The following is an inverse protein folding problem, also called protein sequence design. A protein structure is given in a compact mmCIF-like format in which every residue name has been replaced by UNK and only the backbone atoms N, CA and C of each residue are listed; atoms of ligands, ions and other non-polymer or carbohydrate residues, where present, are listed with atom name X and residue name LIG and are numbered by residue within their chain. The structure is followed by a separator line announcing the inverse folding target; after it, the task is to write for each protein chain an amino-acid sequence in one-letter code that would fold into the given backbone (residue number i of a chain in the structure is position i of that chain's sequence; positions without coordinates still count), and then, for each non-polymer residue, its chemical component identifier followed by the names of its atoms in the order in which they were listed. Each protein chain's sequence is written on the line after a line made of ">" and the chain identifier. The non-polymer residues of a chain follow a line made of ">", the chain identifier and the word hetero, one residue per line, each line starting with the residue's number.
data_IF_565833441770
#
_entry.id   IF_565833441770
#
_cell.length_a   1.000
_cell.length_b   1.000
_cell.length_c   1.000
_cell.angle_alpha   90.00
_cell.angle_beta   90.00
_cell.angle_gamma   90.00
#
_symmetry.space_group_name_H-M   'P 1'
#
loop_
_entity.id
_entity.type
_entity.pdbx_description
1 polymer ?
#
# COMPACT_ATOMS: atom_id res chain seq x y z
N UNK A 1 16.61 13.88 -21.51
CA UNK A 1 16.39 14.28 -19.90
C UNK A 1 17.60 13.53 -19.49
N UNK A 2 18.87 14.29 -19.46
CA UNK A 2 19.85 13.94 -18.51
C UNK A 2 19.19 13.86 -17.15
N UNK A 3 19.24 12.48 -16.74
CA UNK A 3 18.87 12.30 -14.70
C UNK A 3 19.45 12.83 -14.41
N UNK A 4 18.87 14.28 -14.42
CA UNK A 4 20.08 15.51 -13.25
C UNK A 4 20.14 15.41 -11.98
N UNK A 5 21.42 14.08 -11.67
CA UNK A 5 21.90 14.11 -10.19
C UNK A 5 23.02 15.18 -9.91
N UNK A 6 22.64 16.46 -9.37
CA UNK A 6 23.11 17.57 -8.70
C UNK A 6 23.56 17.48 -7.58
N UNK A 7 24.77 17.11 -7.33
CA UNK A 7 24.86 17.93 -5.92
C UNK A 7 25.13 18.95 -5.58
N UNK A 8 24.30 19.03 -4.61
CA UNK A 8 24.25 20.76 -4.29
C UNK A 8 25.03 20.39 -2.68
N UNK A 9 25.95 21.35 -2.37
CA UNK A 9 26.33 21.66 -1.15
C UNK A 9 26.22 22.71 -0.67
N UNK A 10 24.83 23.50 -0.85
CA UNK A 10 24.75 24.63 -0.10
C UNK A 10 23.76 24.47 1.71
N UNK A 11 24.74 24.50 2.51
CA UNK A 11 24.20 24.20 4.24
C UNK A 11 22.50 25.08 4.02
N UNK A 12 22.26 26.25 3.03
CA UNK A 12 20.66 26.61 3.72
C UNK A 12 19.75 25.99 2.81
N UNK A 13 19.91 25.05 1.76
CA UNK A 13 19.21 24.49 0.79
C UNK A 13 18.86 22.99 1.97
N UNK A 14 20.45 22.61 2.22
CA UNK A 14 20.33 21.58 3.26
C UNK A 14 19.43 21.07 4.37
N UNK A 15 19.37 22.19 5.00
CA UNK A 15 18.59 22.81 6.28
C UNK A 15 17.00 22.74 6.06
N UNK A 16 16.84 23.82 5.07
CA UNK A 16 15.58 23.39 4.39
C UNK A 16 14.69 22.48 3.70
N UNK A 17 15.43 21.72 2.99
CA UNK A 17 15.17 20.06 2.71
C UNK A 17 14.80 19.29 4.26
N UNK A 18 16.29 19.59 5.29
CA UNK A 18 15.42 18.45 6.40
C UNK A 18 14.75 18.89 7.19
N UNK A 19 14.24 20.35 7.09
CA UNK A 19 12.94 20.35 7.92
C UNK A 19 11.80 20.24 7.05
N UNK A 20 11.68 20.25 6.30
CA UNK A 20 10.92 19.83 4.97
C UNK A 20 10.62 18.32 5.08
N UNK A 21 11.32 17.75 5.12
CA UNK A 21 11.57 16.32 4.93
C UNK A 21 11.12 16.01 6.72
N UNK A 22 11.39 16.12 7.59
CA UNK A 22 11.12 16.59 9.18
C UNK A 22 9.77 16.90 9.04
N UNK A 23 9.22 17.83 8.54
CA UNK A 23 7.36 18.41 8.72
C UNK A 23 7.07 17.26 7.89
N UNK A 24 7.20 16.57 6.54
CA UNK A 24 7.08 15.48 5.89
C UNK A 24 6.63 14.37 6.76
N UNK A 25 8.21 13.64 7.63
CA UNK A 25 7.96 12.79 8.52
C UNK A 25 6.91 12.62 9.62
N UNK A 26 6.73 13.83 10.46
CA UNK A 26 5.45 14.24 11.01
C UNK A 26 4.25 14.16 10.71
N UNK A 27 3.53 14.92 9.67
CA UNK A 27 2.30 14.56 8.60
C UNK A 27 2.26 12.81 8.29
N UNK A 28 3.17 12.56 8.29
CA UNK A 28 3.12 11.02 7.89
C UNK A 28 3.38 10.05 8.96
N UNK A 29 3.81 10.55 10.31
CA UNK A 29 3.40 9.80 11.66
C UNK A 29 2.27 10.06 11.97
N UNK A 30 1.48 11.36 12.00
CA UNK A 30 0.14 11.29 12.74
C UNK A 30 -0.94 10.68 11.51
N UNK A 31 -0.95 10.70 10.08
CA UNK A 31 -1.49 10.41 9.33
C UNK A 31 -1.63 8.46 9.70
N UNK A 32 -0.41 7.79 9.78
CA UNK A 32 -0.38 6.38 9.38
C UNK A 32 -0.72 5.99 11.22
N UNK A 33 -0.61 6.73 12.23
CA UNK A 33 -0.96 6.58 13.15
C UNK A 33 -2.83 6.55 13.57
N UNK A 34 -3.11 7.62 12.41
CA UNK A 34 -4.67 7.79 12.27
C UNK A 34 -5.33 6.20 11.80
N UNK A 35 -6.57 6.06 12.55
CA UNK A 35 -7.36 4.77 12.19
C UNK A 35 -7.94 4.80 10.78
N UNK A 36 -8.06 4.04 9.93
CA UNK A 36 -8.81 4.06 8.53
C UNK A 36 -8.17 5.42 7.22
N UNK A 37 -7.11 6.05 7.92
CA UNK A 37 -6.45 6.56 6.69
C UNK A 37 -5.35 5.72 6.04
N UNK A 38 -5.63 5.53 4.81
CA UNK A 38 -4.90 4.83 3.88
C UNK A 38 -3.68 5.47 3.41
N UNK A 39 -2.61 5.41 2.65
CA UNK A 39 -1.91 6.03 1.52
C UNK A 39 -2.38 6.75 0.73
N UNK A 40 -2.92 5.96 -0.06
CA UNK A 40 -3.31 6.63 -1.49
C UNK A 40 -4.53 7.68 -1.01
N UNK A 41 -5.57 7.80 0.23
CA UNK A 41 -6.35 8.99 0.26
C UNK A 41 -5.29 10.35 0.57
N UNK A 42 -4.12 9.70 2.11
CA UNK A 42 -3.01 10.92 2.28
C UNK A 42 -2.38 11.52 1.29
N UNK A 43 -2.59 10.51 0.14
CA UNK A 43 -1.27 11.84 -1.03
C UNK A 43 -2.14 12.09 -1.85
N UNK A 44 -3.71 11.61 -2.13
CA UNK A 44 -4.58 12.75 -2.14
C UNK A 44 -4.73 14.18 -2.03
N UNK A 45 -4.79 13.78 -0.67
CA UNK A 45 -5.23 14.92 0.69
C UNK A 45 -3.89 15.75 0.31
N UNK A 46 -2.49 14.99 0.46
CA UNK A 46 -1.30 16.17 0.20
C UNK A 46 -1.33 16.16 -1.35
N UNK A 47 -1.41 16.38 -2.13
CA UNK A 47 -1.84 16.69 -3.77
C UNK A 47 -2.62 17.45 -3.65
N UNK A 48 -3.69 17.45 -3.03
CA UNK A 48 -4.64 19.05 -2.98
C UNK A 48 -4.21 19.92 -2.18
N UNK A 49 -3.71 19.75 -0.98
CA UNK A 49 -2.95 20.61 -0.34
C UNK A 49 -1.68 21.66 -0.62
N UNK A 50 -1.29 20.75 -1.80
CA UNK A 50 0.48 21.32 -2.30
C UNK A 50 0.78 22.36 -2.96
N UNK A 51 -0.08 23.05 -3.43
CA UNK A 51 -0.07 24.24 -4.03
C UNK A 51 -0.28 25.59 -2.97
N UNK A 52 -0.71 25.03 -1.88
CA UNK A 52 -0.84 25.73 -0.64
C UNK A 52 -0.23 25.98 0.40
N UNK A 53 0.99 25.39 0.42
CA UNK A 53 2.16 25.33 0.80
C UNK A 53 3.27 26.18 0.43
N UNK A 54 3.46 26.76 1.05
CA UNK A 54 4.58 27.86 0.68
C UNK A 54 5.95 27.10 0.91
N UNK A 55 6.69 27.29 -0.66
CA UNK A 55 8.16 27.11 -0.60
C UNK A 55 8.40 26.04 -2.15
N UNK A 56 9.84 26.15 -2.02
CA UNK A 56 9.69 25.75 -3.43
C UNK A 56 9.24 24.50 -3.88
N UNK A 57 8.53 23.98 -5.37
CA UNK A 57 8.25 22.83 -5.02
C UNK A 57 8.65 21.46 -4.97
N UNK A 58 9.97 21.73 -5.23
CA UNK A 58 10.90 20.40 -5.09
C UNK A 58 11.12 19.88 -3.32
N UNK A 59 11.24 20.94 -2.33
CA UNK A 59 11.04 20.95 -1.54
C UNK A 59 9.54 20.27 -0.63
N UNK A 60 8.45 20.65 -1.45
CA UNK A 60 7.14 19.90 -0.84
C UNK A 60 7.18 18.78 -1.55
N UNK A 61 7.59 18.58 -2.59
CA UNK A 61 7.47 17.40 -3.06
C UNK A 61 8.46 16.44 -2.41
N UNK A 62 9.62 16.73 -1.61
CA UNK A 62 10.72 16.01 -0.90
C UNK A 62 9.61 15.89 0.58
N UNK A 63 9.08 16.99 1.39
CA UNK A 63 8.05 16.66 2.19
C UNK A 63 6.70 15.58 1.95
N UNK A 64 6.26 15.48 0.89
CA UNK A 64 4.95 14.88 0.63
C UNK A 64 5.56 13.28 0.67
N UNK A 65 6.93 12.98 -0.28
CA UNK A 65 7.56 11.83 -0.35
C UNK A 65 8.05 11.18 1.02
N UNK A 66 8.24 11.95 1.56
CA UNK A 66 9.02 11.59 3.16
C UNK A 66 7.72 11.40 4.07
N UNK A 67 6.32 12.02 3.97
CA UNK A 67 5.13 11.73 4.42
C UNK A 67 4.48 10.42 4.14
N UNK A 68 4.33 10.07 2.93
CA UNK A 68 4.02 9.07 2.38
C UNK A 68 4.93 8.07 2.80
N UNK A 69 6.02 7.96 2.38
CA UNK A 69 6.83 6.39 2.92
C UNK A 69 6.83 6.39 4.59
N UNK A 70 6.71 7.65 5.47
CA UNK A 70 6.72 7.26 6.77
C UNK A 70 5.33 6.85 7.64
N UNK A 71 3.86 7.41 6.53
CA UNK A 71 2.97 6.68 7.06
C UNK A 71 2.72 5.19 6.62
N UNK A 72 3.59 4.64 5.43
CA UNK A 72 3.44 3.11 5.49
C UNK A 72 4.35 2.46 6.07
N UNK A 73 5.00 3.17 6.69
CA UNK A 73 5.49 2.09 8.50
C UNK A 73 4.97 2.53 9.30
N UNK A 74 3.74 3.17 9.57
CA UNK A 74 2.96 3.06 10.89
C UNK A 74 1.60 3.02 10.15
N UNK A 75 1.28 2.52 9.05
CA UNK A 75 -0.48 2.74 9.41
C UNK A 75 -0.88 0.77 9.05
N UNK A 76 0.24 0.05 9.50
CA UNK A 76 -0.31 -1.20 9.77
C UNK A 76 -0.31 -1.70 11.76
N UNK A 77 0.00 -0.88 12.07
CA UNK A 77 -0.24 -0.30 13.99
C UNK A 77 -1.33 -0.06 13.90
N UNK A 78 -2.28 0.60 13.76
CA UNK A 78 -4.03 1.05 13.84
C UNK A 78 -4.55 -0.62 13.19
N UNK A 79 -4.21 -1.12 12.05
CA UNK A 79 -5.28 -2.11 11.51
C UNK A 79 -4.84 -3.30 12.17
N UNK A 80 -3.64 -3.17 12.84
CA UNK A 80 -3.49 -4.91 13.43
C UNK A 80 -3.26 -4.75 15.08
N UNK A 81 -3.46 -3.40 15.89
CA UNK A 81 -3.91 -2.65 17.32
C UNK A 81 -5.33 -2.47 17.82
N UNK A 82 -6.08 -2.20 16.87
CA UNK A 82 -6.73 -1.51 16.57
C UNK A 82 -8.29 -2.85 16.43
N UNK A 83 -7.82 -3.35 15.13
CA UNK A 83 -8.65 -3.98 14.36
C UNK A 83 -8.99 -3.42 13.40
N UNK A 84 -8.86 -2.16 13.27
CA UNK A 84 -9.60 -1.42 11.73
C UNK A 84 -8.79 -1.02 10.86
N UNK A 85 -8.30 -1.70 10.25
CA UNK A 85 -8.15 -1.78 8.76
C UNK A 85 -8.57 -0.72 7.46
N UNK A 86 -8.29 -0.06 6.92
CA UNK A 86 -8.38 0.86 5.86
C UNK A 86 -8.98 -0.17 4.73
N UNK A 87 -9.19 0.04 3.82
CA UNK A 87 -10.28 -0.52 2.68
C UNK A 87 -9.04 -1.72 1.85
N UNK A 88 -7.83 -1.20 1.55
CA UNK A 88 -6.78 -2.17 0.53
C UNK A 88 -6.14 -3.11 1.78
N UNK A 89 -5.91 -2.16 2.98
CA UNK A 89 -5.20 -3.25 4.35
C UNK A 89 -6.56 -4.42 4.94
N UNK A 90 -7.85 -3.96 4.52
CA UNK A 90 -8.60 -5.05 5.09
C UNK A 90 -8.16 -6.94 4.42
N UNK A 91 -7.44 -6.91 3.37
CA UNK A 91 -7.34 -8.03 2.83
C UNK A 91 -5.98 -8.71 3.42
N UNK A 92 -5.21 -7.68 3.22
CA UNK A 92 -4.01 -7.80 4.68
C UNK A 92 -4.02 -7.96 6.06
N UNK A 93 -5.18 -7.65 6.40
CA UNK A 93 -5.43 -7.68 7.90
C UNK A 93 -5.71 -8.90 8.23
N UNK A 94 -6.23 -10.25 7.31
CA UNK A 94 -6.54 -11.27 7.44
C UNK A 94 -5.15 -12.31 8.39
N UNK A 95 -4.01 -11.90 7.04
CA UNK A 95 -2.77 -12.90 7.27
C UNK A 95 -2.05 -11.97 8.77
N UNK A 96 -2.24 -10.84 9.47
CA UNK A 96 -1.92 -10.27 9.83
C UNK A 96 -2.74 -10.45 10.87
N UNK A 97 -3.83 -10.19 11.14
CA UNK A 97 -4.94 -10.68 12.49
C UNK A 97 -4.69 -12.20 13.30
N UNK A 98 -3.98 -12.97 11.99
CA UNK A 98 -4.02 -14.32 12.21
C UNK A 98 -2.70 -14.65 13.03
N UNK A 99 -1.14 -13.52 12.74
CA UNK A 99 -0.28 -13.10 13.64
C UNK A 99 -0.60 -12.64 15.14
N UNK A 100 -2.04 -11.86 15.13
CA UNK A 100 -1.76 -11.85 16.36
C UNK A 100 -2.54 -12.40 17.60
N UNK A 101 -3.75 -12.80 16.67
CA UNK A 101 -4.89 -14.10 17.55
C UNK A 101 -3.52 -15.10 17.54
N UNK A 102 -2.76 -15.08 17.10
CA UNK A 102 -1.47 -16.12 17.54
C UNK A 102 -0.68 -15.62 18.92
N UNK A 103 -0.66 -14.50 19.17
CA UNK A 103 -0.08 -14.19 19.98
C UNK A 103 1.20 -12.99 19.49
N UNK A 104 1.74 -13.43 18.16
CA UNK A 104 2.39 -12.63 17.79
C UNK A 104 2.57 -10.99 16.85
N UNK A 105 2.20 -10.31 17.39
CA UNK A 105 1.57 -8.94 16.81
C UNK A 105 2.97 -7.87 16.95
N UNK A 106 3.81 -8.49 17.74
CA UNK A 106 4.91 -7.16 17.78
C UNK A 106 5.87 -7.76 16.69
N UNK A 107 5.53 -9.47 16.79
CA UNK A 107 6.79 -9.84 15.00
C UNK A 107 6.23 -9.64 13.82
N UNK A 108 4.47 -8.82 13.70
CA UNK A 108 4.04 -8.96 12.75
C UNK A 108 4.21 -7.17 12.11
N UNK A 109 4.09 -6.68 13.43
CA UNK A 109 4.96 -4.63 13.70
C UNK A 109 6.33 -4.43 12.62
N UNK A 110 7.31 -5.62 13.23
CA UNK A 110 8.94 -5.75 12.86
C UNK A 110 8.70 -6.17 11.30
N UNK A 111 8.07 -7.25 11.07
CA UNK A 111 8.27 -7.58 9.60
C UNK A 111 7.41 -6.64 8.83
N UNK A 112 6.33 -6.12 9.27
CA UNK A 112 5.88 -4.90 8.56
C UNK A 112 6.92 -4.01 8.18
N UNK A 113 7.36 -2.88 9.08
CA UNK A 113 8.13 -2.20 9.08
C UNK A 113 10.23 -2.71 8.60
N UNK A 114 9.75 -4.09 8.61
CA UNK A 114 11.50 -4.49 7.36
C UNK A 114 11.03 -4.44 6.24
N UNK A 115 9.53 -5.23 5.77
CA UNK A 115 9.34 -4.93 4.67
C UNK A 115 9.41 -3.51 3.93
N UNK A 116 8.37 -2.50 4.94
CA UNK A 116 8.75 -1.04 3.92
C UNK A 116 10.29 -0.64 3.86
N UNK A 117 11.11 -0.76 5.00
CA UNK A 117 12.81 -0.32 4.96
C UNK A 117 13.63 -1.23 3.91
N UNK A 118 12.96 -2.49 3.37
CA UNK A 118 13.97 -3.29 1.89
C UNK A 118 13.44 -2.71 1.19
N UNK A 119 12.01 -2.03 0.87
CA UNK A 119 11.07 -1.80 -0.39
C UNK A 119 12.11 -0.11 -0.51
N UNK A 120 12.47 0.69 0.47
CA UNK A 120 12.99 1.69 0.39
C UNK A 120 14.52 1.35 -0.19
N UNK A 121 15.04 0.58 0.43
CA UNK A 121 16.56 0.18 -0.37
C UNK A 121 16.45 -0.21 -1.58
N UNK A 122 15.27 -0.63 -1.96
CA UNK A 122 15.09 -1.53 -3.46
C UNK A 122 14.56 -1.09 -4.38
N UNK A 123 13.40 0.34 -4.23
CA UNK A 123 12.59 0.79 -4.63
C UNK A 123 13.64 1.92 -4.98
N UNK A 124 14.23 2.77 -4.27
CA UNK A 124 14.97 4.37 -4.37
C UNK A 124 15.80 3.96 -5.47
N UNK A 125 16.91 3.14 -5.74
CA UNK A 125 17.64 2.66 -7.03
C UNK A 125 16.83 2.50 -8.01
N UNK A 126 15.87 1.89 -8.33
CA UNK A 126 14.82 1.69 -9.35
C UNK A 126 14.06 2.63 -9.67
N UNK A 127 13.72 3.76 -9.01
CA UNK A 127 12.91 4.94 -9.08
C UNK A 127 12.93 5.34 -10.58
N UNK A 128 14.43 5.74 -11.02
CA UNK A 128 14.70 6.42 -12.80
C UNK A 128 14.75 5.45 -13.66
N UNK A 129 15.50 3.87 -13.34
CA UNK A 129 15.23 3.27 -14.62
C UNK A 129 13.41 2.87 -14.82
N UNK A 130 13.07 2.58 -13.76
CA UNK A 130 11.43 1.87 -13.98
C UNK A 130 10.65 2.90 -14.21
N UNK A 131 10.91 4.02 -13.44
CA UNK A 131 10.00 5.25 -14.29
C UNK A 131 10.50 5.87 -15.73
N UNK A 132 11.88 5.29 -16.27
CA UNK A 132 11.93 5.62 -18.14
C UNK A 132 11.12 4.69 -18.33
N UNK A 133 11.11 3.27 -17.78
CA UNK A 133 10.92 2.12 -19.32
C UNK A 133 8.57 2.57 -18.68
N UNK A 134 8.45 2.90 -17.77
CA UNK A 134 7.47 3.36 -17.46
C UNK A 134 6.41 4.02 -18.32
N UNK A 135 7.19 5.31 -18.22
CA UNK A 135 6.69 6.16 -19.71
C UNK A 135 6.53 5.84 -21.13
N UNK A 136 7.72 5.18 -21.26
CA UNK A 136 8.01 4.37 -22.62
C UNK A 136 6.56 3.76 -23.03
N UNK A 137 6.69 2.72 -22.09
CA UNK A 137 5.65 1.86 -21.66
C UNK A 137 4.30 1.66 -21.78
N UNK A 138 3.95 3.01 -20.89
CA UNK A 138 2.68 3.75 -20.52
C UNK A 138 1.54 4.25 -21.82
N UNK A 139 1.58 4.50 -22.97
CA UNK A 139 0.55 4.63 -24.15
C UNK A 139 0.25 2.87 -24.44
N UNK A 140 1.20 2.05 -24.62
CA UNK A 140 0.71 0.66 -25.09
C UNK A 140 -0.24 0.17 -24.11
N UNK A 141 0.44 0.10 -22.57
CA UNK A 141 -0.41 0.00 -21.38
C UNK A 141 -1.67 0.47 -21.14
N UNK A 142 -2.24 1.49 -21.66
CA UNK A 142 -3.12 1.98 -20.99
C UNK A 142 -4.11 2.05 -22.84
N UNK A 143 -3.57 1.19 -24.12
CA UNK A 143 -4.16 0.92 -24.96
C UNK A 143 -4.82 -0.48 -24.85
N UNK A 144 -4.36 -1.15 -24.03
CA UNK A 144 -4.21 -2.60 -23.58
C UNK A 144 -4.96 -2.88 -21.83
N UNK A 145 -5.37 -1.49 -21.54
CA UNK A 145 -5.47 -1.85 -19.95
C UNK A 145 -6.44 -2.90 -19.38
N UNK A 146 -7.63 -3.26 -20.31
CA UNK A 146 -8.60 -4.20 -20.21
C UNK A 146 -7.79 -5.17 -19.98
N UNK A 147 -7.13 -5.87 -21.08
CA UNK A 147 -6.47 -6.84 -20.99
C UNK A 147 -5.10 -6.96 -19.96
N UNK A 148 -4.48 -6.18 -19.62
CA UNK A 148 -3.57 -5.86 -18.46
C UNK A 148 -4.68 -6.32 -17.11
N UNK A 149 -6.02 -5.60 -16.54
CA UNK A 149 -6.65 -6.14 -15.80
C UNK A 149 -7.46 -7.42 -16.02
N UNK A 150 -8.03 -7.68 -17.02
CA UNK A 150 -8.10 -9.04 -17.44
C UNK A 150 -7.22 -10.82 -17.11
N UNK A 151 -6.35 -9.93 -17.29
CA UNK A 151 -4.80 -11.00 -17.09
C UNK A 151 -4.89 -11.29 -15.73
N UNK A 152 -5.06 -9.95 -14.63
CA UNK A 152 -4.70 -10.33 -13.07
C UNK A 152 -5.45 -10.95 -12.57
N UNK A 153 -6.81 -10.43 -12.91
CA UNK A 153 -8.23 -11.42 -12.74
C UNK A 153 -7.97 -12.76 -13.03
N UNK A 154 -7.70 -13.18 -14.19
CA UNK A 154 -7.38 -14.52 -14.71
C UNK A 154 -6.59 -15.13 -13.49
N UNK A 155 -5.23 -14.28 -13.36
CA UNK A 155 -4.28 -15.25 -12.42
C UNK A 155 -5.01 -15.16 -10.87
N UNK A 156 -5.71 -14.41 -10.37
CA UNK A 156 -6.43 -14.94 -8.89
C UNK A 156 -7.28 -15.65 -8.88
N UNK A 157 -7.93 -15.86 -9.87
CA UNK A 157 -8.99 -16.95 -10.10
C UNK A 157 -8.35 -18.53 -10.26
N UNK A 158 -7.16 -18.56 -11.20
CA UNK A 158 -6.52 -19.55 -11.75
C UNK A 158 -6.02 -20.36 -10.74
N UNK A 159 -5.56 -19.35 -9.15
CA UNK A 159 -4.24 -20.17 -9.00
C UNK A 159 -5.33 -20.15 -7.53
N UNK A 160 -6.43 -20.06 -7.25
CA UNK A 160 -7.34 -20.59 -6.56
C UNK A 160 -7.70 -22.51 -6.66
N UNK A 161 -7.13 -22.74 -5.27
CA UNK A 161 -6.80 -24.19 -5.43
C UNK A 161 -8.24 -25.15 -5.61
N UNK A 162 -9.20 -24.58 -4.98
CA UNK A 162 -10.86 -25.57 -4.66
C UNK A 162 -11.40 -24.78 -5.39
N UNK A 163 -12.32 -25.40 -5.47
CA UNK A 163 -14.03 -25.07 -6.19
C UNK A 163 -14.66 -24.06 -5.77
N UNK A 164 -14.63 -24.34 -4.45
CA UNK A 164 -15.34 -22.99 -3.17
C UNK A 164 -14.51 -21.51 -3.70
N UNK A 165 -13.07 -21.86 -3.58
CA UNK A 165 -12.33 -20.35 -3.69
C UNK A 165 -12.44 -19.64 -5.29
N UNK A 166 -12.46 -20.61 -6.00
CA UNK A 166 -12.70 -20.03 -7.55
C UNK A 166 -14.11 -19.78 -7.34
N UNK A 167 -15.29 -20.37 -7.26
CA UNK A 167 -16.64 -19.62 -7.02
C UNK A 167 -16.64 -18.30 -6.10
N UNK A 168 -16.21 -18.22 -5.42
CA UNK A 168 -16.27 -17.23 -3.86
C UNK A 168 -15.43 -15.88 -4.63
N UNK A 169 -14.14 -16.52 -5.95
CA UNK A 169 -13.92 -15.46 -6.26
C UNK A 169 -14.52 -14.55 -7.48
N UNK A 170 -15.17 -15.66 -8.35
CA UNK A 170 -15.63 -15.64 -9.85
C UNK A 170 -17.07 -14.72 -8.46
N UNK A 171 -17.97 -14.58 -7.31
CA UNK A 171 -18.98 -14.17 -6.72
C UNK A 171 -18.42 -12.40 -6.48
N UNK A 172 -17.38 -12.67 -6.03
CA UNK A 172 -16.57 -11.26 -5.36
C UNK A 172 -16.43 -10.75 -6.34
N UNK A 173 -15.81 -10.81 -7.86
CA UNK A 173 -15.40 -10.25 -8.98
C UNK A 173 -16.83 -9.66 -9.45
N UNK A 174 -17.85 -10.81 -9.65
CA UNK A 174 -18.82 -10.07 -10.33
C UNK A 174 -19.90 -8.95 -9.43
N UNK A 175 -19.79 -9.40 -8.14
CA UNK A 175 -20.37 -7.85 -7.37
C UNK A 175 -19.53 -6.95 -7.27
N UNK A 176 -18.11 -7.03 -7.17
CA UNK A 176 -17.39 -6.03 -7.24
C UNK A 176 -17.62 -5.06 -8.74
N UNK A 177 -17.44 -5.96 -10.18
CA UNK A 177 -18.16 -5.30 -10.72
C UNK A 177 -19.36 -4.61 -11.21
N UNK A 178 -20.56 -5.29 -10.64
CA UNK A 178 -22.03 -4.73 -10.68
C UNK A 178 -21.52 -3.28 -9.83
N UNK A 179 -20.82 -3.00 -8.65
CA UNK A 179 -20.97 -2.03 -8.15
C UNK A 179 -20.41 -0.63 -8.34
N UNK A 180 -18.96 -1.45 -9.03
CA UNK A 180 -18.74 -0.34 -9.78
C UNK A 180 -19.32 0.38 -10.96
N UNK A 181 -20.42 -0.63 -11.56
CA UNK A 181 -21.20 -0.12 -12.53
C UNK A 181 -22.19 0.50 -12.16
N UNK A 182 -22.57 0.12 -11.10
CA UNK A 182 -23.98 0.75 -10.61
C UNK A 182 -24.05 2.18 -9.47
N UNK A 183 -22.43 2.35 -8.96
CA UNK A 183 -22.11 3.42 -8.04
C UNK A 183 -21.31 4.53 -8.48
N UNK A 184 -20.09 3.92 -9.42
CA UNK A 184 -19.44 5.23 -9.66
C UNK A 184 -19.74 6.43 -10.27
N UNK A 185 -21.04 6.22 -11.43
CA UNK A 185 -21.81 7.52 -11.65
C UNK A 185 -22.33 8.28 -11.06
N UNK A 186 -22.66 8.25 -9.91
CA UNK A 186 -23.29 8.69 -8.74
C UNK A 186 -22.25 9.66 -7.94
N UNK A 187 -23.58 10.79 -7.92
CA UNK A 187 -22.99 12.50 -7.29
C UNK A 187 -23.67 12.10 -6.08
N UNK A 188 -23.54 11.45 -4.84
CA UNK A 188 -24.20 11.99 -3.80
C UNK A 188 -23.71 13.17 -3.38
N UNK A 189 -25.10 14.23 -3.46
CA UNK A 189 -24.94 15.35 -2.22
C UNK A 189 -24.45 15.22 -1.00
N UNK A 190 -23.24 15.05 -0.62
CA UNK A 190 -22.73 14.96 0.29
C UNK A 190 -21.96 16.11 0.79
N UNK A 191 -22.28 16.56 2.75
CA UNK A 191 -22.01 17.72 3.43
C UNK A 191 -20.28 17.98 2.99
N UNK A 192 -19.55 17.35 2.43
CA UNK A 192 -18.05 16.87 2.37
C UNK A 192 -17.83 16.98 0.80
N UNK A 193 -16.77 17.26 0.56
CA UNK A 193 -15.96 17.03 -0.99
C UNK A 193 -15.58 16.07 -0.50
N UNK A 194 -16.29 14.95 -1.33
CA UNK A 194 -15.91 13.51 -1.95
C UNK A 194 -16.67 12.78 -2.58
N UNK A 195 -15.88 12.17 -3.33
CA UNK A 195 -16.57 11.10 -4.29
C UNK A 195 -17.12 10.05 -4.14
N UNK A 196 -17.84 9.68 -4.68
CA UNK A 196 -18.76 7.98 -4.60
C UNK A 196 -17.84 7.58 -3.94
N UNK A 197 -16.68 7.15 -4.06
CA UNK A 197 -15.44 6.15 -3.24
C UNK A 197 -15.52 6.22 -1.93
N UNK A 198 -15.19 7.42 -1.13
CA UNK A 198 -15.11 7.38 0.15
C UNK A 198 -16.26 6.86 0.88
N UNK A 199 -17.56 7.38 0.98
CA UNK A 199 -18.69 6.18 1.33
C UNK A 199 -18.43 4.91 0.87
N UNK A 200 -18.26 4.14 -0.25
CA UNK A 200 -18.49 2.65 -0.44
C UNK A 200 -16.88 2.55 0.44
N UNK A 201 -16.20 2.37 -0.07
CA UNK A 201 -14.61 1.98 0.59
C UNK A 201 -15.38 2.32 2.35
N UNK A 202 -15.40 3.13 3.00
CA UNK A 202 -15.85 2.84 4.52
C UNK A 202 -17.13 2.08 4.55
N UNK A 203 -18.18 1.57 3.86
CA UNK A 203 -18.79 0.69 4.00
C UNK A 203 -18.75 -1.10 3.59
N UNK A 204 -17.58 -0.78 2.42
CA UNK A 204 -17.37 -2.37 2.03
C UNK A 204 -15.78 -2.98 3.15
N UNK A 205 -15.57 -1.68 3.35
CA UNK A 205 -14.25 -2.02 4.62
C UNK A 205 -14.34 -2.12 5.91
N UNK A 206 -15.08 -0.70 6.08
CA UNK A 206 -15.25 -0.35 7.51
C UNK A 206 -16.04 -1.56 8.27
N UNK A 207 -17.09 -1.46 8.01
CA UNK A 207 -18.63 -2.24 8.07
C UNK A 207 -18.26 -3.77 8.75
N UNK A 208 -17.67 -4.84 8.04
CA UNK A 208 -17.11 -6.37 7.96
C UNK A 208 -16.43 -6.59 9.16
N UNK A 209 -15.26 -5.05 9.33
CA UNK A 209 -14.28 -5.16 10.14
C UNK A 209 -15.05 -4.66 11.69
N UNK A 210 -15.86 -3.94 11.34
CA UNK A 210 -16.35 -3.77 12.82
C UNK A 210 -17.52 -4.49 13.55
N UNK A 211 -18.35 -5.56 12.39
CA UNK A 211 -19.27 -6.31 12.50
C UNK A 211 -18.75 -8.04 13.06
N UNK A 212 -17.10 -8.24 12.67
CA UNK A 212 -16.35 -8.97 13.12
C UNK A 212 -15.50 -8.94 14.35
N UNK A 213 -15.41 -7.42 14.97
CA UNK A 213 -15.19 -7.05 16.61
C UNK A 213 -15.81 -7.06 17.12
N UNK A 214 -17.55 -7.03 16.82
CA UNK A 214 -18.45 -7.14 17.92
C UNK A 214 -18.89 -8.70 17.76
N UNK A 215 -18.05 -9.75 17.84
CA UNK A 215 -18.15 -11.19 17.97
C UNK A 215 -16.80 -11.52 18.66
N UNK A 216 -15.63 -10.77 18.66
CA UNK A 216 -14.49 -11.19 19.23
C UNK A 216 -14.24 -11.68 20.55
N UNK A 217 -13.06 -12.55 20.94
CA UNK A 217 -13.21 -12.17 22.70
C UNK A 217 -11.86 -11.48 22.61
N UNK A 218 -11.91 -10.29 22.30
CA UNK A 218 -10.58 -9.62 22.23
C UNK A 218 -9.25 -9.83 22.08
N UNK A 219 -8.34 -9.10 21.74
CA UNK A 219 -6.90 -9.72 21.64
C UNK A 219 -6.29 -9.86 22.68
N UNK A 220 -5.83 -11.41 22.34
CA UNK A 220 -5.03 -12.05 22.96
C UNK A 220 -3.81 -11.38 23.44
N UNK A 221 -2.95 -11.96 24.94
CA UNK A 221 -1.80 -11.52 25.40
C UNK A 221 -0.84 -11.81 23.99
N UNK A 222 0.18 -10.45 23.83
CA UNK A 222 1.01 -10.32 22.85
C UNK A 222 2.51 -10.67 23.51
N UNK A 223 3.33 -11.48 22.94
CA UNK A 223 4.23 -11.99 24.13
C UNK A 223 5.60 -12.51 22.98
N UNK A 224 5.51 -12.62 22.17
CA UNK A 224 6.82 -12.70 20.87
C UNK A 224 6.67 -11.94 20.35
N UNK A 225 7.95 -11.16 20.18
CA UNK A 225 8.27 -10.34 19.38
C UNK A 225 9.44 -10.74 18.69
N UNK A 226 10.19 -11.87 18.61
CA UNK A 226 11.18 -12.77 18.12
C UNK A 226 11.08 -12.80 16.46
N UNK A 227 11.74 -12.27 15.30
CA UNK A 227 11.82 -12.86 14.01
C UNK A 227 12.41 -13.84 13.92
N UNK A 228 11.45 -15.01 13.91
CA UNK A 228 11.80 -16.35 14.02
C UNK A 228 12.74 -16.89 12.28
N UNK A 229 12.20 -16.26 11.64
CA UNK A 229 12.09 -16.78 10.19
C UNK A 229 13.48 -16.50 9.31
N UNK A 230 14.25 -17.16 8.76
CA UNK A 230 15.64 -16.99 8.05
C UNK A 230 15.68 -15.38 6.88
N UNK A 231 16.74 -14.80 7.09
CA UNK A 231 16.72 -13.61 6.34
C UNK A 231 15.92 -14.05 4.83
N UNK A 232 16.44 -14.93 4.09
CA UNK A 232 16.13 -15.08 3.14
C UNK A 232 14.56 -14.96 2.94
N UNK A 233 13.90 -15.54 4.14
CA UNK A 233 12.45 -15.16 3.49
C UNK A 233 11.84 -14.19 4.35
N UNK A 234 12.62 -12.89 4.26
CA UNK A 234 13.00 -11.44 4.23
C UNK A 234 12.98 -11.00 3.04
N UNK A 235 14.18 -11.47 2.48
CA UNK A 235 14.72 -10.70 1.68
C UNK A 235 13.63 -10.98 -0.11
N UNK A 236 13.24 -12.33 -0.25
CA UNK A 236 12.69 -12.48 -1.15
C UNK A 236 11.46 -11.94 -1.50
N UNK A 237 10.71 -11.91 -0.45
CA UNK A 237 8.67 -11.33 -0.64
C UNK A 237 9.10 -9.39 -0.46
N UNK A 238 9.89 -9.24 0.59
CA UNK A 238 10.50 -7.87 -0.02
C UNK A 238 10.70 -7.55 -1.10
N UNK A 239 11.80 -7.73 -1.57
CA UNK A 239 12.71 -7.74 -2.90
C UNK A 239 11.22 -8.17 -3.99
N UNK A 240 10.49 -8.58 -3.75
CA UNK A 240 9.24 -9.11 -4.88
C UNK A 240 8.14 -8.10 -4.73
N UNK A 241 7.47 -7.80 -3.36
CA UNK A 241 6.49 -6.90 -3.17
C UNK A 241 7.49 -5.46 -3.51
N UNK A 242 8.54 -5.01 -3.59
CA UNK A 242 9.06 -3.23 -4.20
C UNK A 242 9.04 -3.78 -5.34
N UNK A 243 9.19 -4.76 -6.23
CA UNK A 243 9.35 -4.87 -7.91
C UNK A 243 7.80 -4.94 -7.78
N UNK A 244 6.81 -5.60 -7.31
CA UNK A 244 5.65 -5.45 -7.84
C UNK A 244 4.77 -3.98 -7.67
N UNK A 245 5.67 -3.46 -5.97
CA UNK A 245 5.07 -2.07 -6.13
C UNK A 245 5.32 -1.07 -7.14
N UNK A 246 7.04 -1.39 -7.74
CA UNK A 246 7.03 -0.28 -8.74
C UNK A 246 6.52 -0.39 -9.65
N UNK A 247 5.34 -1.50 -10.28
CA UNK A 247 4.82 -1.42 -11.76
C UNK A 247 3.27 -1.08 -11.13
N UNK A 248 2.91 -1.41 -10.09
CA UNK A 248 1.38 -1.33 -9.34
C UNK A 248 1.02 0.05 -9.25
N UNK A 249 2.34 1.02 -8.87
CA UNK A 249 2.02 2.48 -8.42
C UNK A 249 1.65 3.44 -10.11
N UNK A 250 1.92 2.36 -11.15
CA UNK A 250 1.27 3.41 -12.45
C UNK A 250 0.08 2.55 -12.78
N UNK A 251 -0.05 1.58 -12.25
CA UNK A 251 -1.03 0.31 -12.59
C UNK A 251 -2.59 0.85 -12.12
N UNK A 252 -3.72 1.80 -12.96
CA UNK A 252 -4.86 1.72 -11.77
C UNK A 252 -5.25 0.40 -12.06
N UNK A 253 -6.03 0.22 -10.36
CA UNK A 253 -7.35 -0.94 -10.35
C UNK A 253 -6.49 -1.69 -9.93
N UNK A 254 -5.21 -1.92 -9.71
CA UNK A 254 -4.60 -2.98 -8.86
C UNK A 254 -3.89 -2.85 -7.44
N UNK A 255 -5.08 -3.29 -6.44
CA UNK A 255 -3.99 -2.56 -5.42
C UNK A 255 -2.72 -3.54 -4.32
N UNK A 256 -2.14 -2.98 -3.73
CA UNK A 256 -1.01 -3.47 -2.94
C UNK A 256 -0.99 -5.16 -2.33
N UNK A 257 -2.70 -5.46 -2.39
CA UNK A 257 -2.19 -6.79 -1.89
C UNK A 257 -2.35 -7.62 -2.76
N UNK A 258 -3.43 -7.16 -4.28
CA UNK A 258 -3.18 -8.22 -5.33
C UNK A 258 -1.48 -7.96 -5.54
N UNK A 259 -1.11 -7.11 -5.83
CA UNK A 259 0.23 -7.01 -6.01
C UNK A 259 0.76 -7.82 -5.63
N UNK A 260 1.07 -8.15 -3.84
CA UNK A 260 1.67 -8.49 -3.11
C UNK A 260 1.30 -10.39 -3.07
N UNK A 261 0.09 -10.43 -3.37
CA UNK A 261 -0.37 -11.87 -4.11
C UNK A 261 0.32 -12.47 -5.33
N UNK A 262 0.64 -11.73 -6.52
CA UNK A 262 0.89 -11.86 -7.60
C UNK A 262 2.76 -12.07 -7.17
N UNK A 263 3.24 -11.26 -6.45
CA UNK A 263 4.58 -11.26 -6.06
C UNK A 263 4.95 -12.65 -5.40
N UNK A 264 4.16 -13.02 -4.63
CA UNK A 264 4.92 -14.36 -3.96
C UNK A 264 4.05 -15.28 -4.64
N UNK A 265 3.30 -15.83 -5.45
CA UNK A 265 2.88 -16.60 -6.40
C UNK A 265 4.38 -16.99 -7.14
N UNK A 266 5.02 -15.82 -7.59
CA UNK A 266 6.41 -15.70 -8.18
C UNK A 266 7.75 -16.53 -7.09
N UNK A 267 7.24 -16.59 -5.83
CA UNK A 267 8.08 -16.92 -5.13
C UNK A 267 7.98 -18.50 -4.70
N UNK A 268 9.40 -19.29 -4.66
CA UNK A 268 9.38 -20.56 -4.24
C UNK A 268 8.64 -20.76 -2.97
N UNK A 269 7.64 -21.81 -2.90
CA UNK A 269 7.01 -22.12 -1.39
C UNK A 269 6.44 -21.13 -0.50
N UNK A 270 5.56 -21.89 0.77
CA UNK A 270 4.60 -21.13 1.49
C UNK A 270 5.31 -20.04 1.93
N UNK A 271 4.89 -18.75 1.02
CA UNK A 271 5.66 -17.54 2.56
C UNK A 271 4.36 -17.21 3.40
N UNK A 272 3.37 -17.75 3.25
CA UNK A 272 2.76 -17.59 4.66
C UNK A 272 2.20 -16.42 5.05
N UNK A 273 1.47 -15.67 6.08
CA UNK A 273 1.22 -15.04 6.72
C UNK A 273 2.28 -14.04 6.65
N UNK A 274 3.27 -14.31 7.29
CA UNK A 274 4.80 -13.29 7.33
C UNK A 274 5.23 -12.95 6.54
N UNK A 275 5.44 -13.71 5.19
CA UNK A 275 5.74 -13.54 4.09
C UNK A 275 4.71 -11.96 3.52
N UNK A 276 3.74 -12.49 3.50
CA UNK A 276 2.24 -11.72 3.06
C UNK A 276 2.50 -10.42 3.39
N UNK A 277 2.53 -9.94 5.40
CA UNK A 277 3.39 -9.08 5.47
C UNK A 277 3.94 -8.30 4.93
N UNK A 278 4.90 -9.01 5.24
CA UNK A 278 6.44 -8.11 4.53
C UNK A 278 5.93 -8.03 2.95
N UNK A 279 5.82 -8.49 1.54
CA UNK A 279 5.43 -8.39 0.88
C UNK A 279 4.01 -7.51 0.53
N UNK A 280 3.42 -7.02 0.84
CA UNK A 280 2.42 -6.19 1.06
C UNK A 280 2.63 -4.88 1.48
N UNK A 281 3.48 -4.69 3.14
CA UNK A 281 4.03 -3.24 3.10
C UNK A 281 5.56 -2.93 2.27
N UNK A 282 5.79 -3.84 1.52
CA UNK A 282 7.38 -3.57 0.73
C UNK A 282 6.28 -3.15 -0.87
N UNK A 283 5.34 -3.59 -0.89
CA UNK A 283 4.56 -3.15 -2.33
C UNK A 283 4.02 -1.34 -1.88
N UNK A 284 3.45 -1.34 -0.72
CA UNK A 284 2.60 -0.27 -0.37
C UNK A 284 3.65 0.95 -0.37
N UNK A 285 5.16 0.77 0.57
CA UNK A 285 6.07 1.63 0.60
C UNK A 285 6.44 2.00 -0.69
N UNK A 286 6.83 1.05 -1.95
CA UNK A 286 7.10 1.26 -2.91
C UNK A 286 6.37 2.14 -3.68
N UNK A 287 5.12 1.61 -3.88
CA UNK A 287 3.99 2.56 -4.85
C UNK A 287 3.74 3.66 -4.42
N UNK A 288 4.14 3.86 -2.99
CA UNK A 288 3.97 5.20 -2.67
C UNK A 288 5.34 6.28 -3.08
N UNK A 289 6.58 5.51 -3.14
CA UNK A 289 7.80 6.38 -3.94
C UNK A 289 7.46 6.06 -5.44
N UNK A 290 6.99 5.37 -5.97
CA UNK A 290 6.32 5.60 -7.41
C UNK A 290 5.56 6.65 -7.71
N UNK A 291 4.76 6.74 -6.80
CA UNK A 291 3.29 7.43 -6.85
C UNK A 291 3.81 8.89 -6.82
N UNK A 292 4.45 9.56 -6.54
CA UNK A 292 5.35 10.93 -6.66
C UNK A 292 6.49 10.83 -7.24
N UNK A 293 6.28 9.99 -8.25
CA UNK A 293 7.75 10.37 -9.24
C UNK A 293 6.86 11.00 -10.55
N UNK A 294 5.30 11.26 -10.33
CA UNK A 294 4.96 12.00 -11.42
C UNK A 294 4.78 13.00 -11.11
#
# INVERSE_FOLDING_TARGET
>A
MDPGVSLSLDPAFALQALAFVLGGALLGTLSGLTPGLHANNFALILAGMAPLIPGPPLLVGAAMLSAGVVHTFLDVVPALALGVPDAEMAVVALPGHRLVLEGRGYEALRLSAMGSALAVVFAVPLAVPVTLVMVEAWPTLVEHMPLVLGTVVAIMLLTENTLSGLVGGLVAFGTSALLGITALDLDPAAPLYGDILAPLFAGLFGAPVLVDAMGGSGIPEQTDDTITIPRRAVLLPAAAGALAGSVVGYLPGVSSAIAAVLALLALPGSSGDRGFVIATSGVNTANTIFAFGE
#
